data_IF_524562749793
#
_entry.id   IF_524562749793
#
_cell.length_a   1.000
_cell.length_b   1.000
_cell.length_c   1.000
_cell.angle_alpha   90.00
_cell.angle_beta   90.00
_cell.angle_gamma   90.00
#
_symmetry.space_group_name_H-M   'P 1'
#
loop_
_entity.id
_entity.type
_entity.pdbx_description
1 polymer ?
#
# COMPACT_ATOMS: atom_id res chain seq x y z
N UNK A 1 -15.91 8.27 -25.46
CA UNK A 1 -14.50 7.36 -24.83
C UNK A 1 -14.54 8.51 -23.49
N UNK A 2 -14.74 8.02 -22.25
CA UNK A 2 -14.14 9.34 -21.74
C UNK A 2 -13.11 9.32 -21.11
N UNK A 3 -11.96 10.04 -21.28
CA UNK A 3 -10.95 10.49 -21.32
C UNK A 3 -9.79 10.27 -19.95
N UNK A 4 -9.05 8.46 -20.30
CA UNK A 4 -9.00 7.71 -19.76
C UNK A 4 -7.40 8.54 -19.24
N UNK A 5 -7.18 8.99 -18.11
CA UNK A 5 -5.99 9.84 -17.66
C UNK A 5 -4.55 9.08 -17.07
N UNK A 6 -4.14 9.38 -18.46
CA UNK A 6 -2.39 8.08 -18.39
C UNK A 6 -1.96 8.23 -16.88
N UNK A 7 -2.15 9.09 -15.71
CA UNK A 7 -1.45 9.49 -14.81
C UNK A 7 -2.02 8.97 -13.62
N UNK A 8 -3.07 8.50 -14.06
CA UNK A 8 -4.08 8.01 -12.76
C UNK A 8 -2.87 6.92 -11.66
N UNK A 9 -3.65 7.23 -10.13
CA UNK A 9 -3.01 6.01 -9.35
C UNK A 9 -3.46 5.34 -8.90
N UNK A 10 -4.84 6.06 -8.15
CA UNK A 10 -5.62 5.60 -7.00
C UNK A 10 -6.72 4.13 -7.66
N UNK A 11 -7.77 3.60 -7.17
CA UNK A 11 -8.64 2.80 -7.55
C UNK A 11 -9.53 3.69 -8.17
N UNK A 12 -10.65 2.98 -8.47
CA UNK A 12 -11.74 3.66 -9.53
C UNK A 12 -12.82 3.62 -8.62
N UNK A 13 -13.31 3.33 -7.27
CA UNK A 13 -13.95 3.01 -6.35
C UNK A 13 -14.65 4.58 -6.33
N UNK A 14 -16.19 4.92 -5.63
CA UNK A 14 -16.59 6.43 -5.15
C UNK A 14 -16.94 6.19 -3.79
N UNK A 15 -15.86 6.26 -2.99
CA UNK A 15 -15.89 6.19 -1.46
C UNK A 15 -16.79 6.97 -0.77
N UNK A 16 -16.94 7.93 -1.21
CA UNK A 16 -17.64 9.04 -0.56
C UNK A 16 -18.18 10.00 -1.55
N UNK A 17 -19.63 9.54 -1.38
CA UNK A 17 -20.80 10.40 -2.10
C UNK A 17 -21.20 12.14 -2.20
N UNK A 18 -19.78 12.47 -1.11
CA UNK A 18 -20.35 14.24 -1.14
C UNK A 18 -18.80 14.85 -2.00
N UNK A 19 -18.26 14.06 -2.75
CA UNK A 19 -17.32 14.58 -3.35
C UNK A 19 -17.16 13.88 -4.91
N UNK A 20 -16.77 14.41 -6.22
CA UNK A 20 -16.53 14.06 -7.46
C UNK A 20 -15.35 13.41 -7.38
N UNK A 21 -14.95 13.05 -6.12
CA UNK A 21 -13.49 12.20 -6.72
C UNK A 21 -13.25 11.09 -6.48
N UNK A 22 -13.01 10.41 -7.01
CA UNK A 22 -12.91 8.80 -7.13
C UNK A 22 -11.60 8.22 -6.80
N UNK A 23 -11.73 7.20 -5.85
CA UNK A 23 -10.37 6.33 -5.66
C UNK A 23 -10.06 6.67 -4.17
N UNK A 24 -9.21 5.26 -4.08
CA UNK A 24 -8.37 5.21 -2.51
C UNK A 24 -7.00 4.76 -3.39
N UNK A 25 -6.06 5.36 -2.96
CA UNK A 25 -4.64 4.88 -2.61
C UNK A 25 -4.22 2.87 -1.93
N UNK A 26 -4.58 2.01 -3.12
CA UNK A 26 -3.97 1.05 -2.69
C UNK A 26 -3.19 0.57 -1.39
N UNK A 27 -1.88 1.62 -1.99
CA UNK A 27 -0.41 1.24 -0.59
C UNK A 27 -1.01 2.24 0.47
N UNK A 28 -2.11 2.81 0.83
CA UNK A 28 -2.40 2.93 2.05
C UNK A 28 -3.60 2.40 2.55
N UNK A 29 -4.07 1.77 2.01
CA UNK A 29 -5.88 0.73 2.34
C UNK A 29 -5.73 -0.72 3.20
N UNK A 30 -3.88 -0.57 3.17
CA UNK A 30 -3.94 -1.95 4.11
C UNK A 30 -4.10 -2.39 5.90
N UNK A 31 -4.26 -2.96 6.33
CA UNK A 31 -4.60 -3.27 7.87
C UNK A 31 -3.39 -3.43 8.45
N UNK A 32 -2.44 -2.49 8.40
CA UNK A 32 -1.50 -2.39 9.35
C UNK A 32 -1.26 -1.10 9.40
N UNK A 33 -1.29 -0.17 10.94
CA UNK A 33 -1.09 0.47 11.48
C UNK A 33 -1.89 1.95 10.30
N UNK A 34 -2.78 1.44 9.88
CA UNK A 34 -3.96 2.21 9.20
C UNK A 34 -4.20 3.64 9.91
N UNK A 35 -3.60 4.78 9.51
CA UNK A 35 -4.07 6.36 9.53
C UNK A 35 -3.23 6.60 11.59
N UNK A 36 -2.02 6.06 11.63
CA UNK A 36 -1.26 6.11 12.45
C UNK A 36 -0.46 7.14 12.53
N UNK A 37 0.33 7.08 11.01
CA UNK A 37 1.35 8.00 11.08
C UNK A 37 1.06 9.06 9.93
N UNK A 38 2.47 9.68 9.50
CA UNK A 38 2.68 10.92 8.52
C UNK A 38 2.34 10.42 7.08
N UNK A 39 1.73 10.42 5.86
CA UNK A 39 2.25 9.85 4.58
C UNK A 39 0.93 9.48 4.23
N UNK A 40 -0.19 9.19 4.84
CA UNK A 40 -2.08 9.04 3.96
C UNK A 40 -2.46 9.89 4.51
N UNK A 41 -3.37 10.42 3.67
CA UNK A 41 -4.58 11.26 3.63
C UNK A 41 -6.02 11.04 3.81
N UNK A 42 -6.39 11.87 4.92
CA UNK A 42 -8.04 11.48 4.69
C UNK A 42 -8.82 12.37 4.08
N UNK A 43 -8.63 13.01 3.44
CA UNK A 43 -9.21 13.48 2.30
C UNK A 43 -9.39 12.96 0.93
N UNK A 44 -10.34 12.82 0.44
CA UNK A 44 -10.65 11.77 -0.73
C UNK A 44 -10.00 11.92 -2.23
N UNK A 45 -9.83 13.70 -2.39
CA UNK A 45 -9.09 14.31 -3.38
C UNK A 45 -7.70 13.94 -3.27
N UNK A 46 -7.20 13.64 -2.42
CA UNK A 46 -5.89 13.56 -2.68
C UNK A 46 -5.70 12.30 -3.54
N UNK A 47 -4.21 12.42 -3.62
CA UNK A 47 -3.72 11.06 -4.03
C UNK A 47 -2.68 10.02 -3.55
N UNK A 48 -2.63 10.52 -2.21
CA UNK A 48 -2.24 9.67 -1.03
C UNK A 48 -3.58 9.43 -0.34
N UNK A 49 -4.57 9.42 -0.76
CA UNK A 49 -6.06 9.17 -0.17
C UNK A 49 -6.41 7.45 0.74
N UNK A 50 -6.14 7.51 1.71
CA UNK A 50 -6.22 6.44 2.63
C UNK A 50 -7.36 5.25 2.34
N UNK A 51 -8.59 5.95 2.01
CA UNK A 51 -9.91 5.55 2.10
C UNK A 51 -10.58 5.92 3.09
N UNK A 52 -12.28 5.46 3.25
CA UNK A 52 -12.86 5.57 5.02
C UNK A 52 -12.37 4.51 5.72
N UNK A 53 -11.94 3.58 5.82
CA UNK A 53 -11.47 2.53 6.47
C UNK A 53 -10.15 1.77 5.82
N UNK A 54 -9.34 1.15 6.81
CA UNK A 54 -8.61 0.07 6.27
C UNK A 54 -9.11 -1.18 5.25
N UNK A 55 -8.57 -1.79 4.30
CA UNK A 55 -9.38 -2.74 4.13
C UNK A 55 -10.58 -2.28 3.46
N UNK A 56 -10.80 -0.72 2.93
CA UNK A 56 -12.10 -0.41 2.24
C UNK A 56 -12.22 -1.05 0.25
N UNK A 57 -11.05 -1.13 -0.03
CA UNK A 57 -11.30 -1.51 -1.03
C UNK A 57 -11.10 -3.05 -1.49
N UNK A 58 -12.03 -3.73 -2.40
CA UNK A 58 -12.32 -4.82 -2.60
C UNK A 58 -11.19 -5.75 -3.02
N UNK A 59 -10.08 -4.99 -4.20
CA UNK A 59 -8.87 -5.71 -4.41
C UNK A 59 -8.27 -5.67 -2.95
N UNK A 60 -8.01 -4.72 -2.15
CA UNK A 60 -6.87 -4.74 -0.70
C UNK A 60 -7.65 -6.23 0.14
N UNK A 61 -8.85 -6.10 0.04
CA UNK A 61 -9.62 -7.32 0.95
C UNK A 61 -9.32 -8.20 0.34
N UNK A 62 -8.98 -8.82 -1.17
CA UNK A 62 -8.91 -10.02 -1.83
C UNK A 62 -6.98 -10.18 -1.99
N UNK A 63 -6.56 -9.62 -1.54
CA UNK A 63 -4.95 -9.65 -1.28
C UNK A 63 -4.71 -10.31 0.10
N UNK A 64 -5.05 -9.23 0.96
CA UNK A 64 -5.72 -9.56 2.52
C UNK A 64 -6.07 -11.03 2.82
N UNK A 65 -7.55 -11.35 2.49
CA UNK A 65 -7.49 -12.55 2.89
C UNK A 65 -6.70 -13.83 2.03
N UNK A 66 -6.30 -13.75 0.86
CA UNK A 66 -5.74 -14.54 0.25
C UNK A 66 -4.26 -15.18 1.05
N UNK A 67 -3.76 -13.48 1.44
CA UNK A 67 -2.65 -13.90 2.34
C UNK A 67 -2.24 -14.10 3.87
N UNK A 68 -4.15 -14.09 4.62
CA UNK A 68 -4.40 -14.65 5.68
C UNK A 68 -4.75 -16.14 5.45
N UNK A 69 -5.35 -16.74 4.28
CA UNK A 69 -5.09 -18.08 3.98
C UNK A 69 -4.42 -18.80 4.06
N UNK A 70 -3.09 -18.42 3.18
CA UNK A 70 -2.22 -18.84 3.08
C UNK A 70 -0.63 -18.69 4.00
N UNK A 71 -1.11 -18.03 4.86
CA UNK A 71 -0.14 -17.64 5.86
C UNK A 71 1.13 -18.50 6.51
N UNK A 72 0.54 -19.95 6.24
CA UNK A 72 1.84 -21.26 6.76
C UNK A 72 2.29 -21.54 5.31
N UNK A 73 1.95 -21.05 4.21
CA UNK A 73 2.72 -21.69 3.09
C UNK A 73 3.68 -20.51 1.97
N UNK A 74 3.18 -19.17 2.45
CA UNK A 74 3.84 -18.04 1.93
C UNK A 74 5.42 -17.90 2.92
N UNK A 75 6.43 -17.92 1.90
CA UNK A 75 7.54 -17.48 2.52
C UNK A 75 8.27 -16.06 2.25
N UNK A 76 7.75 -14.94 1.48
CA UNK A 76 7.91 -14.04 1.07
C UNK A 76 6.94 -13.25 0.40
N UNK A 77 6.74 -12.16 0.52
CA UNK A 77 6.03 -11.01 -0.28
C UNK A 77 7.15 -10.05 -1.02
N UNK A 78 6.65 -9.79 -2.21
CA UNK A 78 7.41 -9.13 -2.86
C UNK A 78 6.42 -7.90 -3.68
N UNK A 79 6.30 -6.60 -3.33
CA UNK A 79 5.09 -5.64 -4.27
C UNK A 79 6.08 -4.34 -5.35
N UNK A 80 5.85 -4.80 -6.33
CA UNK A 80 6.78 -4.02 -7.76
C UNK A 80 6.30 -3.14 -7.38
N UNK A 81 6.79 -1.70 -7.58
CA UNK A 81 6.49 -0.58 -8.27
C UNK A 81 7.40 0.17 -9.01
N UNK A 82 6.58 1.56 -9.77
CA UNK A 82 7.66 2.52 -10.38
C UNK A 82 7.44 3.83 -10.20
N UNK A 83 8.65 4.93 -9.83
CA UNK A 83 9.89 4.76 -10.40
C UNK A 83 10.86 4.40 -9.02
N UNK A 84 12.34 5.12 -9.36
CA UNK A 84 13.27 5.63 -8.14
C UNK A 84 14.55 4.64 -8.41
N UNK A 85 13.99 3.07 -9.15
CA UNK A 85 15.29 2.15 -8.85
C UNK A 85 15.75 1.90 -7.64
N UNK A 86 14.70 1.61 -6.19
CA UNK A 86 15.09 1.53 -5.27
C UNK A 86 14.15 0.15 -4.95
N UNK A 87 15.27 -0.70 -3.94
CA UNK A 87 14.51 -1.55 -3.04
C UNK A 87 14.27 -1.34 -1.76
N UNK A 88 13.25 -1.74 -1.18
CA UNK A 88 12.75 -1.41 -0.19
C UNK A 88 11.88 -2.20 0.70
N UNK A 89 12.73 -2.15 2.34
CA UNK A 89 11.83 -3.32 3.22
C UNK A 89 11.06 -2.27 4.45
N UNK A 90 10.68 -3.24 4.97
CA UNK A 90 9.93 -2.80 6.40
C UNK A 90 10.79 -2.05 7.44
N UNK A 91 10.09 -1.08 8.24
CA UNK A 91 8.77 -0.48 8.00
C UNK A 91 9.01 1.37 7.37
N UNK A 92 7.82 1.61 6.30
CA UNK A 92 7.25 2.63 6.26
C UNK A 92 6.57 3.52 6.88
N UNK A 93 6.27 3.04 8.28
CA UNK A 93 5.30 4.09 8.70
C UNK A 93 6.18 4.41 10.15
N UNK A 94 7.29 3.91 9.83
CA UNK A 94 8.12 4.23 11.07
C UNK A 94 9.91 4.12 11.35
N UNK A 95 10.39 4.96 12.28
CA UNK A 95 11.90 5.24 11.92
C UNK A 95 12.88 3.58 12.61
N UNK A 96 11.49 2.74 13.03
CA UNK A 96 12.31 1.79 13.28
C UNK A 96 12.34 0.35 13.09
N UNK A 97 13.69 0.07 12.94
CA UNK A 97 13.86 -1.12 12.21
C UNK A 97 12.91 -2.82 12.59
N UNK A 98 12.83 -3.23 11.27
CA UNK A 98 12.13 -4.65 12.01
C UNK A 98 13.24 -5.38 12.59
N UNK A 99 13.21 -6.73 13.40
CA UNK A 99 13.99 -7.35 14.18
C UNK A 99 14.78 -8.16 13.40
N UNK A 100 14.21 -8.57 11.85
CA UNK A 100 15.26 -8.91 10.98
C UNK A 100 15.91 -8.13 10.08
N UNK A 101 15.73 -7.19 10.29
CA UNK A 101 16.21 -6.09 9.53
C UNK A 101 17.95 -6.47 9.08
N UNK A 102 19.15 -7.13 9.66
CA UNK A 102 20.28 -7.05 9.46
C UNK A 102 20.05 -8.62 8.01
N UNK A 103 19.04 -8.80 8.35
CA UNK A 103 18.80 -10.72 7.35
C UNK A 103 18.36 -9.85 6.13
N UNK A 104 17.24 -9.36 5.97
CA UNK A 104 16.98 -7.95 4.71
C UNK A 104 18.13 -7.55 4.34
N UNK A 105 18.36 -6.91 4.85
CA UNK A 105 19.98 -5.87 4.68
C UNK A 105 21.18 -7.10 3.65
N UNK A 106 20.84 -8.21 4.07
CA UNK A 106 22.41 -9.37 3.44
C UNK A 106 21.89 -9.97 2.12
N UNK A 107 20.43 -9.74 1.91
CA UNK A 107 19.86 -10.52 0.81
C UNK A 107 19.36 -9.62 -0.01
N UNK A 108 19.25 -8.08 0.35
CA UNK A 108 19.18 -6.91 -1.04
C UNK A 108 20.74 -6.24 -1.38
N UNK A 109 21.71 -6.58 -0.94
CA UNK A 109 22.65 -5.72 -1.23
C UNK A 109 23.58 -7.16 -0.60
N UNK A 110 24.00 -7.60 -1.73
CA UNK A 110 24.90 -9.17 -1.27
C UNK A 110 26.70 -8.56 -1.53
N UNK A 111 27.13 -8.91 -0.58
CA UNK A 111 28.57 -7.98 -0.95
C UNK A 111 29.05 -7.09 -0.12
N UNK A 112 28.54 -6.09 1.65
CA UNK A 112 29.10 -5.71 1.67
C UNK A 112 29.64 -6.40 3.31
#
# INVERSE_FOLDING_TARGET
>A
MSSQDRLWRKTRSHPNVTTDCAGVDLNRNWPYKWGETPGVSTDPCSVIYGGPKSESEPEVQAVVQFLRDHRDVIKSYVAFHSYSQLWMMPFSHTDRKPEDYPELVSILIPNT
#
